data_IF_998213907690
#
_entry.id   IF_998213907690
#
_cell.length_a   1.000
_cell.length_b   1.000
_cell.length_c   1.000
_cell.angle_alpha   90.00
_cell.angle_beta   90.00
_cell.angle_gamma   90.00
#
_symmetry.space_group_name_H-M   'P 1'
#
loop_
_entity.id
_entity.type
_entity.pdbx_description
1 polymer ?
#
# COMPACT_ATOMS: atom_id res chain seq x y z
N UNK A 1 7.98 42.54 -18.48
CA UNK A 1 8.79 41.56 -18.63
C UNK A 1 8.45 40.35 -17.59
N UNK A 2 8.60 40.65 -17.01
CA UNK A 2 7.83 39.51 -15.97
C UNK A 2 6.12 38.14 -15.78
N UNK A 3 5.54 39.22 -16.48
CA UNK A 3 3.97 38.60 -17.15
C UNK A 3 4.41 37.01 -18.22
N UNK A 4 5.84 37.77 -18.91
CA UNK A 4 5.65 37.01 -20.08
C UNK A 4 6.51 35.96 -19.52
N UNK A 5 7.66 35.97 -18.74
CA UNK A 5 8.37 34.59 -18.55
C UNK A 5 7.06 33.91 -17.36
N UNK A 6 6.23 34.08 -16.33
CA UNK A 6 5.14 33.93 -15.70
C UNK A 6 4.42 32.67 -17.15
N UNK A 7 3.43 33.57 -17.73
CA UNK A 7 3.39 32.47 -19.14
C UNK A 7 4.35 31.79 -19.72
N UNK A 8 4.94 31.97 -19.89
CA UNK A 8 6.88 30.85 -20.85
C UNK A 8 6.65 29.80 -19.83
N UNK A 9 6.84 29.95 -18.44
CA UNK A 9 6.83 28.86 -17.11
C UNK A 9 5.53 27.97 -16.99
N UNK A 10 4.74 28.51 -16.99
CA UNK A 10 3.04 28.13 -17.11
C UNK A 10 2.92 27.16 -18.78
N UNK A 11 3.51 27.42 -19.42
CA UNK A 11 3.32 27.12 -21.13
C UNK A 11 4.38 25.87 -20.75
N UNK A 12 5.91 25.72 -20.61
CA UNK A 12 6.59 24.85 -19.96
C UNK A 12 5.86 23.71 -19.55
N UNK A 13 5.00 24.02 -18.54
CA UNK A 13 4.29 23.24 -17.48
C UNK A 13 2.90 22.09 -17.93
N UNK A 14 2.74 22.61 -19.19
CA UNK A 14 1.50 21.76 -20.08
C UNK A 14 2.45 20.28 -20.74
N UNK A 15 2.40 19.21 -20.57
CA UNK A 15 2.93 18.20 -21.51
C UNK A 15 2.40 18.80 -23.19
N UNK A 16 2.81 19.40 -23.83
CA UNK A 16 2.86 19.61 -25.17
C UNK A 16 3.10 18.23 -25.91
N UNK A 17 1.80 17.81 -26.49
CA UNK A 17 1.91 16.06 -27.18
C UNK A 17 2.90 16.65 -28.29
N UNK A 18 4.04 16.48 -28.60
CA UNK A 18 4.43 16.45 -29.90
C UNK A 18 6.36 15.17 -29.84
N UNK A 19 5.50 14.59 -30.14
CA UNK A 19 6.63 13.49 -31.28
C UNK A 19 8.16 13.97 -31.67
N UNK A 20 9.01 12.85 -30.47
CA UNK A 20 10.60 12.95 -31.33
C UNK A 20 10.64 11.50 -31.70
N UNK A 21 11.31 11.29 -32.47
CA UNK A 21 11.84 10.25 -32.95
C UNK A 21 13.09 9.43 -32.00
N UNK A 22 13.17 7.91 -32.18
CA UNK A 22 14.14 7.10 -31.74
C UNK A 22 15.23 7.40 -32.17
N UNK A 23 16.58 7.91 -31.92
CA UNK A 23 18.00 7.71 -32.07
C UNK A 23 18.64 6.54 -30.94
N UNK A 24 19.29 5.33 -31.33
CA UNK A 24 20.01 4.43 -30.39
C UNK A 24 21.35 5.25 -30.40
N UNK A 25 21.65 5.05 -29.23
CA UNK A 25 23.41 4.61 -28.89
C UNK A 25 23.45 3.85 -27.66
N UNK A 26 23.90 2.37 -28.49
CA UNK A 26 24.83 1.57 -27.55
C UNK A 26 26.25 2.33 -27.80
N UNK A 27 26.25 2.13 -26.64
CA UNK A 27 28.17 1.87 -26.37
C UNK A 27 28.22 2.07 -24.85
N UNK A 28 28.44 1.17 -24.08
CA UNK A 28 29.72 0.48 -23.40
C UNK A 28 30.35 0.73 -22.27
N UNK A 29 30.35 0.42 -20.76
CA UNK A 29 31.89 -0.36 -20.44
C UNK A 29 32.78 0.37 -19.64
N UNK A 30 32.75 0.72 -18.87
CA UNK A 30 33.75 1.39 -17.88
C UNK A 30 33.21 1.83 -16.40
N UNK A 31 33.37 1.05 -15.33
CA UNK A 31 33.46 1.77 -14.07
C UNK A 31 33.05 -0.03 -13.27
N UNK A 32 34.07 -0.35 -12.83
CA UNK A 32 34.03 -1.33 -11.59
C UNK A 32 35.01 -0.84 -10.07
N UNK A 33 34.44 -1.40 -9.24
CA UNK A 33 34.94 -0.93 -7.81
C UNK A 33 35.39 0.43 -7.60
N UNK A 34 34.73 0.53 -6.43
CA UNK A 34 35.23 0.69 -4.51
C UNK A 34 34.13 0.06 -3.87
N UNK A 35 34.65 -0.91 -3.17
CA UNK A 35 34.51 -1.17 -1.78
C UNK A 35 34.90 -0.55 -1.02
N UNK A 36 33.80 0.18 0.55
CA UNK A 36 34.64 0.66 1.33
C UNK A 36 33.30 0.30 2.65
N UNK A 37 33.72 0.13 3.44
CA UNK A 37 32.80 -0.33 5.19
C UNK A 37 33.25 1.15 5.99
N UNK A 38 32.32 1.70 6.21
CA UNK A 38 31.90 2.51 7.20
C UNK A 38 30.05 2.52 7.82
N UNK A 39 30.22 1.62 9.07
CA UNK A 39 29.66 2.02 10.37
C UNK A 39 28.57 2.98 10.57
N UNK A 40 27.26 1.84 11.39
CA UNK A 40 26.14 2.74 12.33
C UNK A 40 26.74 2.85 13.72
N UNK A 41 26.66 4.51 13.79
CA UNK A 41 26.35 5.09 15.18
C UNK A 41 25.32 5.23 15.80
N UNK A 42 25.10 4.54 16.87
CA UNK A 42 23.47 4.75 17.17
C UNK A 42 23.91 5.51 18.64
N UNK A 43 23.13 6.49 19.10
CA UNK A 43 23.19 7.11 20.36
C UNK A 43 21.85 7.07 21.27
N UNK A 44 21.96 6.21 22.20
CA UNK A 44 21.30 5.54 22.91
C UNK A 44 21.41 7.15 24.49
N UNK A 45 19.87 7.60 24.51
CA UNK A 45 20.15 7.62 26.14
C UNK A 45 18.59 7.44 26.98
N UNK A 46 18.66 6.78 27.55
CA UNK A 46 17.76 6.51 28.34
C UNK A 46 17.20 7.49 29.34
N UNK A 47 16.10 8.17 29.94
CA UNK A 47 16.16 7.09 31.44
C UNK A 47 14.12 7.18 32.32
N UNK A 48 13.64 6.24 32.80
CA UNK A 48 12.50 6.17 34.01
C UNK A 48 12.64 7.07 34.38
N UNK A 49 11.04 6.81 35.35
CA UNK A 49 10.59 6.08 36.58
C UNK A 49 9.12 6.51 37.02
N UNK A 50 8.05 5.45 37.05
CA UNK A 50 8.48 4.79 38.44
C UNK A 50 6.93 5.92 39.58
N UNK A 51 5.62 5.44 39.46
CA UNK A 51 5.43 4.38 40.67
C UNK A 51 3.58 4.26 40.84
N UNK A 52 3.42 2.93 41.33
CA UNK A 52 2.80 2.22 42.01
C UNK A 52 1.13 2.99 42.67
N UNK A 53 0.09 1.79 42.28
CA UNK A 53 -0.68 1.94 43.34
C UNK A 53 -2.08 1.34 42.97
N UNK A 54 -1.77 -0.44 43.16
CA UNK A 54 -2.98 -0.92 44.05
C UNK A 54 -4.87 -1.09 44.05
N UNK A 55 -5.18 -1.62 43.61
CA UNK A 55 -6.82 -2.34 44.55
C UNK A 55 -8.17 -2.14 44.16
N UNK A 56 -8.54 -3.66 43.59
CA UNK A 56 -9.54 -4.35 43.85
C UNK A 56 -11.09 -3.73 43.40
N UNK A 57 -11.57 -4.69 42.50
CA UNK A 57 -13.07 -4.72 43.01
C UNK A 57 -14.16 -3.54 42.11
N UNK A 58 -14.98 -4.94 41.71
CA UNK A 58 -16.70 -4.92 41.55
C UNK A 58 -17.89 -4.27 40.35
N UNK A 59 -18.43 -5.02 39.59
CA UNK A 59 -19.66 -5.18 39.14
C UNK A 59 -20.24 -4.09 38.65
N UNK A 60 -20.40 -4.18 37.59
CA UNK A 60 -22.01 -4.76 36.66
C UNK A 60 -23.64 -4.32 37.12
N UNK A 61 -23.66 -3.68 36.25
CA UNK A 61 -25.08 -3.49 36.13
C UNK A 61 -25.28 -2.40 35.47
N UNK A 62 -26.28 -2.52 33.86
CA UNK A 62 -27.85 -2.69 33.62
C UNK A 62 -28.65 -1.09 34.11
N UNK A 63 -29.09 -0.15 32.80
CA UNK A 63 -30.79 -0.92 32.99
C UNK A 63 -30.88 0.45 31.43
N UNK A 64 -31.91 -0.73 31.09
CA UNK A 64 -32.98 0.62 29.54
C UNK A 64 -33.73 1.35 30.68
N UNK A 65 -34.04 2.26 29.69
CA UNK A 65 -35.38 2.96 29.51
C UNK A 65 -35.88 3.72 27.95
N UNK A 66 -36.60 3.44 27.72
CA UNK A 66 -37.47 3.93 26.49
C UNK A 66 -37.54 5.17 26.13
N UNK A 67 -37.28 5.60 25.34
CA UNK A 67 -38.94 6.52 24.28
C UNK A 67 -39.46 7.86 24.99
N UNK A 68 -39.05 8.95 24.25
CA UNK A 68 -40.24 9.57 23.33
C UNK A 68 -39.88 10.37 22.05
N UNK A 69 -40.70 10.50 20.46
CA UNK A 69 -41.00 11.68 20.06
C UNK A 69 -40.91 13.02 20.09
N UNK A 70 -40.14 13.75 18.92
CA UNK A 70 -40.75 14.63 18.58
C UNK A 70 -39.82 15.53 17.32
N UNK A 71 -40.01 15.57 16.57
CA UNK A 71 -40.22 16.87 15.00
C UNK A 71 -38.71 17.06 14.79
N UNK A 72 -38.26 18.12 13.89
CA UNK A 72 -37.56 18.79 12.55
C UNK A 72 -37.33 19.76 13.34
N UNK A 73 -35.73 20.67 13.33
CA UNK A 73 -35.95 22.39 12.82
C UNK A 73 -34.61 22.37 12.60
N UNK A 74 -34.34 23.51 11.18
CA UNK A 74 -33.25 23.76 10.64
C UNK A 74 -32.73 24.98 11.27
N UNK A 75 -31.31 24.28 11.09
CA UNK A 75 -29.80 24.74 11.87
C UNK A 75 -29.74 26.76 10.47
N UNK A 76 -30.19 27.31 11.52
CA UNK A 76 -30.24 29.11 10.72
C UNK A 76 -28.64 29.72 11.13
N UNK A 77 -28.10 30.04 10.20
CA UNK A 77 -26.36 30.56 11.02
C UNK A 77 -26.61 31.71 11.24
N UNK A 78 -26.49 32.47 12.48
CA UNK A 78 -26.56 33.70 13.15
C UNK A 78 -25.19 34.51 12.67
N UNK A 79 -25.30 35.71 11.86
CA UNK A 79 -23.93 36.20 11.82
C UNK A 79 -24.20 37.68 13.08
N UNK A 80 -23.09 37.69 13.98
CA UNK A 80 -22.49 38.95 14.37
C UNK A 80 -22.49 39.90 14.16
N UNK A 81 -22.96 40.93 13.64
CA UNK A 81 -22.42 42.43 12.73
C UNK A 81 -22.89 43.21 13.81
N UNK A 82 -22.64 43.40 14.94
CA UNK A 82 -22.95 44.51 15.85
C UNK A 82 -21.99 44.97 17.15
N UNK A 83 -21.07 45.30 16.49
CA UNK A 83 -19.67 45.83 17.03
C UNK A 83 -18.96 47.24 16.42
N UNK A 84 -19.62 47.78 15.06
CA UNK A 84 -19.42 48.89 14.56
C UNK A 84 -20.00 50.25 14.70
N UNK A 85 -20.83 50.80 15.68
CA UNK A 85 -21.65 51.76 15.74
C UNK A 85 -21.04 52.88 16.88
N UNK A 86 -20.07 52.93 17.37
CA UNK A 86 -19.74 53.76 18.43
C UNK A 86 -18.43 54.99 18.36
N UNK A 87 -18.20 55.81 17.20
CA UNK A 87 -17.67 57.09 17.43
C UNK A 87 -17.86 57.66 15.97
N UNK A 88 -19.71 58.29 16.30
CA UNK A 88 -19.99 59.51 15.87
C UNK A 88 -20.46 60.33 16.93
N UNK A 89 -19.86 61.52 17.52
CA UNK A 89 -20.09 62.17 18.88
C UNK A 89 -20.58 63.56 18.05
N UNK A 90 -21.59 63.88 17.74
CA UNK A 90 -22.17 64.79 17.40
C UNK A 90 -22.71 66.21 18.35
N UNK A 91 -22.02 66.17 19.69
CA UNK A 91 -22.22 66.97 20.18
C UNK A 91 -20.78 68.38 21.01
N UNK A 92 -20.18 68.80 20.09
CA UNK A 92 -19.34 69.93 20.58
C UNK A 92 -18.95 70.36 19.48
N UNK A 93 -19.99 71.56 18.78
CA UNK A 93 -19.78 73.49 18.80
C UNK A 93 -21.10 73.96 18.35
N UNK A 94 -21.73 74.12 20.03
CA UNK A 94 -22.91 75.19 20.22
C UNK A 94 -22.32 76.12 20.39
N UNK A 95 -21.88 77.43 19.92
CA UNK A 95 -21.31 78.76 20.33
C UNK A 95 -20.90 79.70 18.69
N UNK A 96 -21.62 80.40 18.75
CA UNK A 96 -21.94 82.00 18.55
C UNK A 96 -22.96 82.40 17.79
N UNK A 97 -23.87 83.46 18.21
CA UNK A 97 -24.98 83.85 17.41
C UNK A 97 -24.68 84.42 16.14
N UNK A 98 -26.14 84.40 15.71
CA UNK A 98 -26.76 84.74 14.82
C UNK A 98 -26.87 86.50 14.84
N UNK A 99 -26.39 87.51 13.79
CA UNK A 99 -26.66 88.38 13.62
C UNK A 99 -26.87 88.99 12.36
N UNK A 100 -27.88 89.69 12.13
CA UNK A 100 -28.19 90.12 10.24
C UNK A 100 -27.49 91.27 10.00
N UNK A 101 -26.92 91.17 9.01
CA UNK A 101 -26.59 92.01 7.42
C UNK A 101 -25.84 92.43 6.47
N UNK A 102 -26.09 92.54 5.16
CA UNK A 102 -25.62 93.35 4.35
C UNK A 102 -24.41 92.82 4.14
N UNK A 103 -24.39 92.07 2.46
CA UNK A 103 -23.84 92.51 1.02
C UNK A 103 -22.06 92.93 1.01
N UNK A 104 -21.06 91.85 0.23
CA UNK A 104 -20.43 92.37 -1.03
C UNK A 104 -19.36 91.72 -1.16
N UNK A 105 -19.24 91.68 -2.63
CA UNK A 105 -17.90 91.18 -2.83
C UNK A 105 -16.68 90.99 -2.42
N UNK A 106 -15.95 89.74 -2.02
CA UNK A 106 -14.58 89.90 -2.74
C UNK A 106 -13.72 88.54 -2.72
N UNK A 107 -12.95 87.99 -3.54
CA UNK A 107 -12.06 86.95 -3.73
C UNK A 107 -10.84 87.21 -3.33
N UNK A 108 -10.16 86.19 -2.47
CA UNK A 108 -8.49 86.09 -2.26
C UNK A 108 -8.61 84.48 -1.16
N UNK A 109 -7.56 83.50 -1.82
CA UNK A 109 -7.05 82.83 -0.93
C UNK A 109 -7.39 81.48 -0.46
N UNK A 110 -7.22 80.46 -1.43
CA UNK A 110 -6.99 79.27 -0.82
C UNK A 110 -5.81 79.39 -0.08
N UNK A 111 -5.07 78.51 1.13
CA UNK A 111 -4.60 77.60 1.42
C UNK A 111 -3.83 76.43 1.36
N UNK A 112 -3.10 76.28 0.88
CA UNK A 112 -2.63 74.19 0.15
C UNK A 112 -2.80 73.77 1.56
N UNK A 113 -3.77 72.39 1.63
CA UNK A 113 -3.40 71.25 2.70
C UNK A 113 -2.31 70.67 2.31
N UNK A 114 -1.73 70.43 3.49
CA UNK A 114 -0.18 70.08 3.08
C UNK A 114 -0.74 68.46 3.75
N UNK A 115 -0.75 67.42 2.79
CA UNK A 115 -1.03 66.10 3.21
C UNK A 115 -0.19 65.71 4.33
N UNK A 116 -0.60 65.10 5.58
CA UNK A 116 0.47 65.01 6.59
C UNK A 116 0.55 63.30 6.14
N UNK A 117 2.45 62.86 5.79
CA UNK A 117 2.77 61.57 5.00
C UNK A 117 2.70 60.63 6.44
N UNK A 118 2.04 59.98 5.96
CA UNK A 118 1.52 58.61 6.88
C UNK A 118 2.90 57.71 6.65
N UNK A 119 3.16 57.21 7.78
CA UNK A 119 4.27 56.17 7.77
C UNK A 119 4.32 55.29 6.95
N UNK A 120 5.37 54.73 6.24
CA UNK A 120 5.09 53.83 4.97
C UNK A 120 4.73 52.30 5.29
N UNK A 121 4.61 51.97 6.22
CA UNK A 121 4.54 50.47 7.04
C UNK A 121 3.01 49.85 6.98
N UNK A 122 2.02 51.15 6.84
CA UNK A 122 0.33 51.09 6.63
C UNK A 122 -0.04 50.46 5.27
N UNK A 123 0.94 51.35 4.15
CA UNK A 123 0.37 50.79 2.83
C UNK A 123 0.55 49.27 2.60
N UNK A 124 -0.47 48.78 2.46
CA UNK A 124 -0.36 47.35 2.01
C UNK A 124 0.05 47.40 0.17
N UNK A 125 1.16 47.19 -0.04
CA UNK A 125 1.93 47.01 -0.93
C UNK A 125 1.78 45.23 -1.48
N UNK A 126 1.19 45.59 -2.64
CA UNK A 126 0.74 44.90 -3.46
C UNK A 126 2.05 43.96 -4.09
N UNK A 127 3.20 44.39 -3.76
CA UNK A 127 4.52 43.85 -3.83
C UNK A 127 5.12 43.47 -3.00
N UNK A 128 4.53 43.36 -1.33
CA UNK A 128 4.91 42.44 -1.24
C UNK A 128 4.32 41.12 -0.82
N UNK A 129 3.45 41.24 -1.68
CA UNK A 129 2.77 39.32 -1.59
C UNK A 129 3.04 38.81 -2.96
N UNK A 130 4.36 39.06 -3.78
CA UNK A 130 5.10 38.35 -4.48
C UNK A 130 5.07 36.86 -4.07
N UNK A 131 5.64 36.74 -2.71
CA UNK A 131 5.81 35.23 -2.28
C UNK A 131 4.27 34.30 -1.99
N UNK A 132 3.59 35.02 -1.60
CA UNK A 132 1.99 34.85 -1.29
C UNK A 132 1.51 33.90 -2.55
N UNK A 133 1.26 35.34 -4.00
CA UNK A 133 1.05 35.11 -5.02
C UNK A 133 1.67 33.77 -5.69
N UNK A 134 2.76 33.48 -5.22
CA UNK A 134 4.10 32.94 -6.40
C UNK A 134 3.42 31.25 -5.31
N UNK A 135 3.41 31.23 -3.92
CA UNK A 135 3.09 30.09 -2.85
C UNK A 135 1.57 29.92 -3.83
N UNK A 136 0.14 31.24 -3.61
CA UNK A 136 -1.31 30.00 -4.19
C UNK A 136 -0.90 29.73 -5.25
N UNK A 137 -0.10 30.00 -6.28
CA UNK A 137 -0.24 29.77 -8.22
C UNK A 137 0.68 28.48 -7.77
N UNK A 138 1.50 28.45 -7.03
CA UNK A 138 2.32 26.63 -6.99
C UNK A 138 0.93 25.91 -6.39
N UNK A 139 0.36 26.22 -5.51
CA UNK A 139 -0.93 25.17 -4.88
C UNK A 139 -1.89 25.18 -5.90
N UNK A 140 -2.33 26.31 -6.65
CA UNK A 140 -3.54 26.06 -7.86
C UNK A 140 -2.43 24.77 -8.97
N UNK A 141 -1.81 25.31 -9.18
CA UNK A 141 -1.01 24.30 -10.65
C UNK A 141 -0.82 22.94 -9.63
N UNK A 142 -0.73 22.89 -8.02
CA UNK A 142 -1.03 21.04 -7.56
C UNK A 142 -2.01 20.81 -7.25
N UNK A 143 -2.83 21.76 -7.20
CA UNK A 143 -4.46 21.03 -7.17
C UNK A 143 -5.35 20.89 -8.48
N UNK A 144 -4.61 21.61 -9.33
CA UNK A 144 -4.95 21.05 -10.99
C UNK A 144 -4.41 19.91 -11.41
N UNK A 145 -3.20 19.80 -11.06
CA UNK A 145 -2.69 18.42 -11.36
C UNK A 145 -3.41 17.02 -10.84
N UNK A 146 -3.78 17.46 -9.50
CA UNK A 146 -5.05 16.47 -8.81
C UNK A 146 -5.78 16.14 -9.26
N UNK A 147 -6.85 17.64 -10.03
CA UNK A 147 -8.33 17.03 -10.60
C UNK A 147 -7.93 16.00 -11.95
N UNK A 148 -6.98 16.34 -12.84
CA UNK A 148 -6.41 16.16 -14.23
C UNK A 148 -6.19 14.85 -13.54
N UNK A 149 -5.07 14.31 -12.83
CA UNK A 149 -4.32 12.87 -12.51
C UNK A 149 -5.99 12.34 -11.95
N UNK A 150 -6.60 12.59 -11.42
CA UNK A 150 -8.01 12.01 -10.67
C UNK A 150 -8.95 11.38 -11.58
N UNK A 151 -8.95 12.06 -12.67
CA UNK A 151 -10.59 12.29 -13.82
C UNK A 151 -9.48 11.84 -14.85
N UNK A 152 -8.35 11.59 -14.97
CA UNK A 152 -7.45 10.44 -15.60
C UNK A 152 -7.64 8.93 -15.90
N UNK A 153 -7.09 8.98 -14.03
CA UNK A 153 -7.31 7.27 -14.16
C UNK A 153 -8.49 6.76 -13.96
N UNK A 154 -9.78 7.86 -13.10
CA UNK A 154 -11.31 7.77 -13.11
C UNK A 154 -12.02 7.25 -14.82
N UNK A 155 -11.59 7.87 -15.61
CA UNK A 155 -11.88 7.28 -16.94
C UNK A 155 -11.20 6.21 -17.64
N UNK A 156 -9.68 6.36 -17.27
CA UNK A 156 -9.36 5.02 -17.62
C UNK A 156 -9.93 3.62 -17.08
N UNK A 157 -10.45 3.87 -15.65
CA UNK A 157 -10.89 2.64 -14.95
C UNK A 157 -12.50 2.22 -15.56
N UNK A 158 -13.31 3.35 -16.18
CA UNK A 158 -14.67 3.55 -16.34
C UNK A 158 -14.38 3.18 -17.91
N UNK A 159 -13.15 3.31 -18.84
CA UNK A 159 -12.75 2.69 -19.72
C UNK A 159 -12.85 1.08 -19.78
N UNK A 160 -11.86 0.72 -19.12
CA UNK A 160 -11.47 -0.50 -18.64
C UNK A 160 -13.19 -1.34 -18.68
N UNK A 161 -13.62 -0.72 -17.16
CA UNK A 161 -14.98 -1.52 -16.91
C UNK A 161 -16.07 -2.10 -17.77
N UNK A 162 -16.17 -0.68 -18.77
CA UNK A 162 -17.27 -1.09 -19.71
C UNK A 162 -16.61 -1.84 -21.00
N UNK A 163 -15.75 -2.14 -21.55
CA UNK A 163 -15.10 -3.35 -22.56
C UNK A 163 -14.94 -4.46 -22.26
N UNK A 164 -14.90 -4.58 -20.19
CA UNK A 164 -14.70 -6.08 -19.83
C UNK A 164 -16.21 -6.29 -19.26
N UNK A 165 -17.25 -5.56 -18.72
CA UNK A 165 -18.44 -5.42 -18.48
C UNK A 165 -19.27 -7.25 -19.10
N UNK A 166 -19.82 -6.90 -20.44
CA UNK A 166 -20.33 -8.11 -21.07
C UNK A 166 -19.76 -9.19 -20.73
N UNK A 167 -18.49 -9.63 -21.06
CA UNK A 167 -17.59 -10.61 -20.50
C UNK A 167 -17.71 -10.96 -19.00
N UNK A 168 -17.83 -10.25 -17.84
CA UNK A 168 -17.93 -10.84 -16.66
C UNK A 168 -18.97 -10.86 -16.60
N UNK A 169 -20.33 -10.16 -16.82
CA UNK A 169 -21.77 -10.60 -16.77
C UNK A 169 -21.78 -12.15 -17.36
N UNK A 170 -21.22 -12.57 -18.11
CA UNK A 170 -21.54 -13.79 -19.24
C UNK A 170 -21.02 -14.95 -18.38
N UNK A 171 -19.98 -14.74 -17.27
CA UNK A 171 -19.05 -15.70 -16.81
C UNK A 171 -19.46 -16.03 -14.99
N UNK A 172 -20.22 -14.67 -14.52
CA UNK A 172 -20.63 -14.28 -13.27
C UNK A 172 -21.57 -14.31 -12.97
N UNK A 173 -22.19 -14.64 -11.61
CA UNK A 173 -23.87 -14.26 -11.75
C UNK A 173 -24.20 -12.72 -10.92
N UNK A 174 -22.56 -12.68 -10.35
CA UNK A 174 -22.56 -10.91 -9.36
C UNK A 174 -21.45 -10.38 -9.68
N UNK A 175 -21.35 -9.52 -10.45
CA UNK A 175 -20.38 -8.42 -11.04
C UNK A 175 -20.10 -6.70 -10.09
N UNK A 176 -19.22 -6.43 -9.10
CA UNK A 176 -18.96 -5.39 -8.89
C UNK A 176 -19.92 -5.52 -7.63
N UNK A 177 -19.75 -6.20 -6.39
CA UNK A 177 -20.35 -6.11 -5.15
C UNK A 177 -19.50 -5.92 -4.27
N UNK A 178 -20.00 -4.84 -3.55
CA UNK A 178 -19.48 -3.94 -2.53
C UNK A 178 -19.33 -5.20 -1.00
N UNK A 179 -19.93 -5.68 -1.04
CA UNK A 179 -20.06 -6.82 0.13
C UNK A 179 -20.81 -6.46 1.50
N UNK A 180 -21.01 -4.61 1.29
CA UNK A 180 -21.59 -3.92 2.34
C UNK A 180 -23.03 -3.47 2.06
N UNK A 181 -23.41 -3.31 0.69
CA UNK A 181 -24.92 -3.33 0.40
C UNK A 181 -25.78 -5.01 0.36
N UNK A 182 -27.16 -4.47 1.04
CA UNK A 182 -28.21 -5.88 1.00
C UNK A 182 -28.53 -5.95 -0.32
N UNK A 183 -28.28 -5.07 -1.25
CA UNK A 183 -28.73 -5.36 -2.79
C UNK A 183 -27.75 -5.25 -3.28
N UNK A 184 -27.14 -5.91 -4.23
CA UNK A 184 -26.13 -6.52 -5.36
C UNK A 184 -25.96 -5.22 -6.17
N UNK A 185 -25.16 -4.35 -5.96
CA UNK A 185 -25.31 -2.56 -6.88
C UNK A 185 -24.75 -3.39 -8.33
N UNK A 186 -25.05 -3.99 -8.97
CA UNK A 186 -23.99 -4.63 -10.32
C UNK A 186 -23.80 -3.48 -11.50
N UNK A 187 -22.44 -3.49 -11.36
CA UNK A 187 -21.41 -3.01 -12.27
C UNK A 187 -20.92 -1.59 -11.58
N UNK A 188 -20.52 -1.40 -10.59
CA UNK A 188 -19.78 -0.22 -10.26
C UNK A 188 -18.55 -0.58 -9.43
N UNK A 189 -17.40 0.13 -9.87
CA UNK A 189 -16.26 0.08 -9.33
C UNK A 189 -16.29 0.46 -8.19
N UNK A 190 -15.08 -0.29 -7.49
CA UNK A 190 -15.11 0.47 -6.37
C UNK A 190 -14.02 1.12 -5.94
N UNK A 191 -13.70 2.32 -5.98
CA UNK A 191 -12.33 3.11 -5.52
C UNK A 191 -12.07 3.10 -4.03
N UNK A 192 -10.75 2.17 -3.88
CA UNK A 192 -9.90 2.11 -2.82
C UNK A 192 -9.18 3.12 -2.77
N UNK A 193 -8.44 3.83 -3.60
CA UNK A 193 -8.08 5.16 -3.39
C UNK A 193 -8.05 5.58 -4.54
N UNK A 194 -7.12 7.06 -4.67
CA UNK A 194 -7.43 7.86 -5.89
C UNK A 194 -6.40 6.92 -7.41
N UNK A 195 -5.69 5.89 -7.37
CA UNK A 195 -5.02 5.05 -8.06
C UNK A 195 -5.05 3.36 -8.40
N UNK A 196 -6.42 3.81 -7.05
CA UNK A 196 -6.36 1.79 -6.86
C UNK A 196 -8.40 1.89 -6.85
N UNK A 197 -8.46 1.01 -8.27
CA UNK A 197 -10.05 0.69 -8.39
C UNK A 197 -10.07 -1.08 -8.57
N UNK A 198 -11.26 -1.34 -7.42
CA UNK A 198 -11.41 -3.13 -7.69
C UNK A 198 -13.15 -3.28 -8.09
N UNK A 199 -12.42 -4.15 -8.30
CA UNK A 199 -14.02 -4.89 -8.69
C UNK A 199 -14.42 -6.31 -8.48
N UNK A 200 -15.08 -6.91 -7.71
CA UNK A 200 -15.69 -8.05 -6.80
C UNK A 200 -16.24 -8.77 -7.72
N UNK A 201 -15.99 -9.84 -8.40
CA UNK A 201 -16.98 -10.61 -9.15
C UNK A 201 -17.13 -12.13 -8.33
N UNK A 202 -18.18 -12.26 -8.38
CA UNK A 202 -18.75 -13.96 -7.60
C UNK A 202 -19.93 -14.98 -8.74
N UNK A 203 -19.89 -15.98 -8.08
CA UNK A 203 -21.01 -16.97 -8.33
C UNK A 203 -20.53 -17.50 -9.45
N UNK A 204 -19.61 -17.56 -9.81
CA UNK A 204 -19.06 -18.82 -10.78
C UNK A 204 -19.18 -20.19 -10.51
N UNK A 205 -19.07 -21.22 -10.70
CA UNK A 205 -18.59 -22.44 -10.40
C UNK A 205 -17.51 -22.56 -10.17
N UNK A 206 -16.71 -23.34 -9.52
CA UNK A 206 -15.34 -23.59 -8.65
C UNK A 206 -14.58 -22.61 -8.10
N UNK A 207 -15.23 -20.99 -8.42
CA UNK A 207 -15.00 -19.56 -7.99
C UNK A 207 -15.20 -19.17 -6.86
N UNK A 208 -14.60 -19.25 -5.76
CA UNK A 208 -14.86 -18.53 -4.20
C UNK A 208 -15.04 -17.06 -4.44
N UNK A 209 -14.39 -16.28 -5.24
CA UNK A 209 -14.27 -15.24 -5.85
C UNK A 209 -13.09 -14.55 -6.57
N UNK A 210 -13.44 -13.41 -7.89
CA UNK A 210 -12.30 -13.11 -8.18
C UNK A 210 -12.15 -11.40 -7.74
N UNK A 211 -11.15 -10.97 -7.56
CA UNK A 211 -10.73 -9.74 -7.29
C UNK A 211 -10.38 -9.36 -8.39
N UNK A 212 -10.62 -7.76 -8.80
CA UNK A 212 -10.06 -7.27 -10.12
C UNK A 212 -9.72 -5.83 -9.34
N UNK A 213 -7.94 -5.61 -9.77
CA UNK A 213 -7.37 -4.54 -8.90
C UNK A 213 -7.05 -3.69 -9.96
N UNK A 214 -7.33 -2.58 -10.52
CA UNK A 214 -6.79 -1.21 -11.50
C UNK A 214 -5.85 -0.63 -10.46
N UNK A 215 -4.57 -0.79 -10.92
CA UNK A 215 -3.48 0.07 -10.17
C UNK A 215 -2.85 0.55 -10.61
N UNK A 216 -3.36 2.15 -11.33
CA UNK A 216 -2.79 3.23 -12.69
C UNK A 216 -1.75 4.15 -11.14
N UNK A 217 -1.18 4.62 -12.23
CA UNK A 217 0.20 5.54 -11.55
C UNK A 217 -0.35 6.56 -10.81
N UNK A 218 0.09 7.14 -9.69
CA UNK A 218 -0.15 8.09 -9.01
C UNK A 218 0.03 9.72 -9.80
N UNK A 219 -0.83 9.94 -10.74
CA UNK A 219 -0.71 10.75 -11.61
C UNK A 219 -1.31 12.39 -11.17
N UNK A 220 -2.21 11.72 -9.98
CA UNK A 220 -2.75 13.21 -8.92
C UNK A 220 -1.71 13.44 -8.06
N UNK A 221 -0.48 13.01 -7.77
CA UNK A 221 1.02 13.67 -7.22
C UNK A 221 1.95 14.01 -7.94
N UNK A 222 2.30 15.22 -7.50
CA UNK A 222 3.58 15.23 -8.44
C UNK A 222 4.51 15.28 -8.12
N UNK A 223 5.14 14.55 -7.07
CA UNK A 223 6.11 13.86 -7.02
C UNK A 223 6.74 12.83 -7.71
N UNK A 224 5.33 11.64 -7.25
CA UNK A 224 5.29 10.62 -8.28
C UNK A 224 5.34 10.79 -9.95
N UNK A 225 4.16 12.19 -10.04
CA UNK A 225 4.70 12.39 -11.80
C UNK A 225 5.99 12.16 -12.35
N UNK A 226 6.89 13.22 -11.55
CA UNK A 226 8.09 13.68 -11.80
C UNK A 226 9.18 12.46 -11.84
N UNK A 227 8.69 11.31 -10.75
CA UNK A 227 9.36 10.33 -10.63
C UNK A 227 9.03 9.15 -11.61
N UNK A 228 8.13 9.13 -12.02
CA UNK A 228 7.60 8.48 -13.46
C UNK A 228 8.01 9.11 -14.60
N UNK A 229 8.45 10.07 -14.57
CA UNK A 229 9.18 10.63 -15.76
C UNK A 229 10.76 10.01 -15.42
N UNK A 230 11.09 9.97 -15.01
CA UNK A 230 12.70 9.58 -14.40
C UNK A 230 13.01 8.23 -14.77
N UNK A 231 11.56 7.37 -14.01
CA UNK A 231 11.72 5.96 -14.34
C UNK A 231 9.89 5.37 -15.12
N UNK A 232 10.29 5.40 -16.20
CA UNK A 232 9.00 4.52 -16.58
C UNK A 232 8.29 3.95 -16.42
N UNK A 233 6.68 3.78 -16.14
CA UNK A 233 6.30 2.45 -14.76
C UNK A 233 4.93 2.39 -16.32
N UNK A 234 4.16 0.91 -16.19
CA UNK A 234 3.53 1.04 -16.31
C UNK A 234 2.46 0.76 -15.49
N UNK A 235 0.68 1.41 -16.24
CA UNK A 235 -0.39 0.83 -15.12
C UNK A 235 -0.27 -0.60 -14.86
N UNK A 236 -1.07 -1.45 -13.75
CA UNK A 236 -1.16 -3.03 -13.70
C UNK A 236 -2.48 -3.29 -13.25
N UNK A 237 -3.08 -3.99 -14.60
CA UNK A 237 -4.45 -4.53 -14.07
C UNK A 237 -3.56 -5.97 -12.96
N UNK A 238 -4.10 -6.66 -11.93
CA UNK A 238 -4.16 -7.52 -10.95
C UNK A 238 -5.30 -8.01 -10.96
N UNK A 239 -5.51 -9.39 -11.44
CA UNK A 239 -6.62 -10.44 -11.28
C UNK A 239 -6.08 -11.52 -10.31
N UNK A 240 -7.04 -11.55 -9.37
CA UNK A 240 -6.65 -12.46 -8.24
C UNK A 240 -8.31 -13.05 -8.55
N UNK A 241 -8.06 -14.97 -8.47
CA UNK A 241 -8.89 -15.25 -8.19
C UNK A 241 -9.19 -16.66 -6.94
N UNK A 242 -9.91 -16.76 -6.09
CA UNK A 242 -9.94 -17.54 -5.19
C UNK A 242 -10.54 -18.69 -5.43
N UNK A 243 -9.79 -20.01 -5.24
CA UNK A 243 -10.72 -21.34 -5.49
C UNK A 243 -11.16 -21.73 -4.81
N UNK A 244 -12.28 -22.61 -4.68
CA UNK A 244 -12.78 -23.72 -3.75
C UNK A 244 -11.01 -25.17 -3.81
N UNK A 245 -11.02 -24.92 -2.77
CA UNK A 245 -9.60 -26.28 -2.42
C UNK A 245 -10.08 -27.79 -2.41
N UNK A 246 -11.22 -27.54 -3.11
CA UNK A 246 -11.47 -29.15 -3.58
C UNK A 246 -11.63 -29.20 -5.31
N UNK A 247 -11.21 -28.29 -5.46
CA UNK A 247 -11.21 -28.24 -7.34
C UNK A 247 -10.14 -28.29 -7.66
N UNK A 248 -9.11 -27.52 -6.84
CA UNK A 248 -7.14 -27.49 -8.00
C UNK A 248 -6.63 -28.82 -6.98
N UNK A 249 -6.63 -29.48 -8.05
CA UNK A 249 -5.16 -30.08 -7.43
C UNK A 249 -4.11 -29.28 -6.77
N UNK A 250 -3.29 -30.35 -6.11
CA UNK A 250 -1.92 -29.64 -5.32
C UNK A 250 -0.70 -29.27 -6.63
N UNK A 251 -0.30 -27.96 -6.57
CA UNK A 251 1.03 -27.69 -7.21
C UNK A 251 1.09 -26.36 -7.25
N UNK A 252 2.49 -25.65 -7.78
CA UNK A 252 2.99 -24.50 -7.59
C UNK A 252 2.97 -24.27 -8.84
N UNK A 253 2.65 -23.17 -9.40
CA UNK A 253 3.10 -22.90 -11.18
C UNK A 253 3.49 -21.37 -11.07
N UNK A 254 4.45 -21.07 -11.87
CA UNK A 254 4.43 -19.37 -12.32
C UNK A 254 5.20 -19.35 -13.68
N UNK A 255 4.57 -18.15 -14.30
CA UNK A 255 5.24 -17.63 -15.44
C UNK A 255 5.35 -16.28 -14.97
N UNK A 256 6.99 -16.10 -15.50
CA UNK A 256 7.18 -14.29 -14.78
C UNK A 256 8.34 -14.11 -15.81
N UNK A 257 7.91 -12.66 -16.14
CA UNK A 257 9.45 -12.23 -17.10
C UNK A 257 10.32 -12.21 -15.52
N UNK A 258 11.52 -12.36 -17.07
CA UNK A 258 12.85 -12.53 -16.48
C UNK A 258 13.57 -11.71 -16.08
N UNK A 259 13.01 -10.41 -15.88
CA UNK A 259 13.68 -8.95 -15.28
C UNK A 259 13.04 -9.47 -13.78
N UNK A 260 11.82 -9.89 -13.58
CA UNK A 260 11.26 -9.78 -12.30
C UNK A 260 11.03 -11.17 -11.65
N UNK A 261 11.83 -12.29 -12.15
CA UNK A 261 11.70 -13.41 -11.80
C UNK A 261 12.15 -13.71 -10.01
N UNK A 262 13.99 -12.77 -10.16
CA UNK A 262 14.16 -12.92 -8.86
C UNK A 262 13.76 -12.50 -7.81
N UNK A 263 13.31 -11.31 -8.23
CA UNK A 263 12.18 -10.23 -6.99
C UNK A 263 11.39 -11.22 -6.45
N UNK A 264 10.15 -11.46 -7.73
CA UNK A 264 9.06 -12.81 -7.17
C UNK A 264 9.46 -13.65 -6.57
N UNK A 265 10.08 -14.23 -6.94
CA UNK A 265 10.89 -15.58 -6.53
C UNK A 265 11.47 -15.64 -4.95
N UNK A 266 11.82 -14.20 -4.32
CA UNK A 266 12.28 -13.80 -2.91
C UNK A 266 11.04 -13.63 -2.21
N UNK A 267 10.28 -12.62 -2.53
CA UNK A 267 9.19 -12.31 -1.69
C UNK A 267 7.83 -13.03 -1.81
N UNK A 268 7.90 -13.84 -2.39
CA UNK A 268 6.65 -15.04 -2.34
C UNK A 268 7.07 -16.42 -1.77
N UNK A 269 6.19 -16.83 -0.56
CA UNK A 269 6.78 -17.97 -0.15
C UNK A 269 6.90 -19.30 -0.47
N UNK A 270 5.68 -19.11 -0.95
CA UNK A 270 5.29 -20.09 -1.98
C UNK A 270 5.98 -20.38 -2.94
N UNK A 271 5.95 -19.32 -3.69
CA UNK A 271 7.48 -19.80 -5.11
C UNK A 271 8.63 -20.38 -4.56
N UNK A 272 8.95 -19.71 -3.65
CA UNK A 272 10.56 -20.33 -2.85
C UNK A 272 10.88 -20.82 -2.00
N UNK A 273 9.69 -22.13 -1.58
CA UNK A 273 9.52 -22.86 -0.94
C UNK A 273 9.30 -24.67 -1.85
N UNK A 274 8.46 -24.01 -2.96
CA UNK A 274 8.18 -24.98 -3.90
C UNK A 274 8.33 -25.58 -5.05
N UNK A 275 8.93 -24.19 -5.75
CA UNK A 275 9.16 -23.64 -7.03
C UNK A 275 10.87 -23.83 -7.20
N UNK A 276 10.92 -24.17 -8.28
CA UNK A 276 12.11 -24.19 -9.00
C UNK A 276 12.44 -23.28 -10.60
N UNK A 277 13.51 -22.88 -11.29
CA UNK A 277 13.26 -22.23 -12.18
C UNK A 277 13.64 -23.45 -13.24
N UNK A 278 13.22 -23.58 -14.22
CA UNK A 278 12.90 -24.59 -15.04
C UNK A 278 13.40 -23.63 -16.59
N UNK A 279 14.22 -24.12 -17.33
CA UNK A 279 14.91 -23.79 -18.74
C UNK A 279 13.68 -24.69 -19.16
N UNK A 280 12.97 -23.60 -20.32
CA UNK A 280 12.04 -24.54 -21.38
C UNK A 280 11.76 -23.91 -22.27
N UNK A 281 13.08 -23.68 -22.67
CA UNK A 281 13.72 -23.60 -24.62
C UNK A 281 13.84 -24.38 -25.22
N UNK A 282 13.20 -25.99 -25.04
CA UNK A 282 12.74 -26.52 -26.51
C UNK A 282 11.60 -27.38 -26.11
N UNK A 283 10.81 -27.43 -24.82
CA UNK A 283 9.21 -27.89 -24.73
C UNK A 283 7.55 -27.37 -24.80
N UNK A 284 8.14 -25.75 -24.62
CA UNK A 284 6.78 -24.99 -24.78
C UNK A 284 7.23 -23.57 -25.55
N UNK A 285 6.62 -23.64 -26.41
CA UNK A 285 6.38 -22.40 -27.95
C UNK A 285 6.41 -20.97 -27.01
N UNK A 286 7.16 -20.34 -26.08
CA UNK A 286 7.17 -19.45 -24.96
C UNK A 286 8.28 -18.72 -25.11
N UNK A 287 7.80 -17.55 -25.28
CA UNK A 287 8.46 -16.30 -25.55
C UNK A 287 9.93 -16.32 -24.42
N UNK A 288 11.03 -15.81 -25.22
CA UNK A 288 12.32 -16.08 -24.77
C UNK A 288 12.65 -15.66 -23.08
N UNK A 289 11.56 -14.10 -23.19
CA UNK A 289 11.68 -13.07 -22.01
C UNK A 289 10.85 -13.58 -20.67
N UNK A 290 10.37 -14.51 -21.14
CA UNK A 290 9.43 -15.84 -19.81
C UNK A 290 10.56 -16.67 -19.30
N UNK A 291 10.32 -16.38 -17.71
CA UNK A 291 11.10 -17.66 -16.75
C UNK A 291 9.35 -18.52 -16.38
N UNK A 292 10.01 -19.70 -16.36
CA UNK A 292 8.80 -20.68 -15.70
C UNK A 292 9.42 -20.91 -14.59
N UNK A 293 8.87 -21.22 -13.51
CA UNK A 293 8.77 -21.53 -12.24
C UNK A 293 7.82 -22.90 -11.79
N UNK A 294 8.51 -23.87 -11.73
CA UNK A 294 7.66 -25.33 -11.65
C UNK A 294 7.90 -25.75 -10.63
N UNK A 295 7.18 -26.30 -9.91
CA UNK A 295 6.98 -27.68 -9.20
C UNK A 295 7.05 -29.36 -9.68
N UNK A 296 5.42 -28.90 -10.80
CA UNK A 296 5.40 -30.50 -11.44
C UNK A 296 4.77 -29.93 -13.22
N UNK A 297 6.10 -30.37 -13.57
CA UNK A 297 6.24 -30.27 -15.22
C UNK A 297 5.33 -30.87 -16.22
N UNK A 298 3.93 -31.99 -15.27
CA UNK A 298 2.78 -32.01 -15.87
C UNK A 298 1.72 -31.26 -15.57
N UNK A 299 1.62 -30.23 -14.81
CA UNK A 299 0.66 -28.97 -14.47
C UNK A 299 1.22 -27.99 -15.17
N UNK A 300 2.62 -27.79 -15.61
CA UNK A 300 3.10 -26.56 -16.70
C UNK A 300 2.48 -26.71 -17.89
N UNK A 301 2.85 -28.32 -18.40
CA UNK A 301 2.13 -28.49 -19.97
C UNK A 301 1.00 -28.72 -19.92
N UNK A 302 -0.14 -28.77 -18.95
CA UNK A 302 -1.40 -28.69 -18.97
C UNK A 302 -2.03 -27.15 -18.98
N UNK A 303 -1.39 -26.62 -18.28
CA UNK A 303 -1.60 -24.82 -17.78
C UNK A 303 -1.37 -24.29 -19.53
N UNK A 304 0.38 -24.65 -19.60
CA UNK A 304 0.65 -23.93 -21.01
C UNK A 304 -0.17 -24.64 -22.25
N UNK A 305 -1.01 -24.81 -22.46
CA UNK A 305 -1.52 -25.27 -23.64
C UNK A 305 -1.59 -24.23 -25.01
N UNK A 306 -1.67 -24.36 -26.36
CA UNK A 306 -1.19 -23.82 -27.54
C UNK A 306 -2.06 -22.10 -27.37
N UNK A 307 -3.37 -22.20 -26.98
CA UNK A 307 -3.93 -21.27 -26.83
C UNK A 307 -3.14 -20.24 -25.88
N UNK A 308 -2.89 -20.69 -24.82
CA UNK A 308 -1.98 -19.92 -23.93
C UNK A 308 -0.95 -19.23 -24.26
N UNK A 309 -0.36 -20.13 -25.17
CA UNK A 309 1.02 -19.91 -25.90
C UNK A 309 1.22 -18.75 -26.63
N UNK A 310 -0.19 -19.19 -27.07
CA UNK A 310 -0.45 -18.02 -28.32
C UNK A 310 -0.68 -16.41 -28.03
N UNK A 311 -1.21 -16.39 -26.94
CA UNK A 311 -1.76 -15.07 -25.95
C UNK A 311 -0.36 -14.24 -25.83
N UNK A 312 0.71 -15.30 -24.78
CA UNK A 312 1.88 -14.68 -24.14
C UNK A 312 2.57 -14.90 -25.22
N UNK A 313 2.99 -15.30 -26.51
CA UNK A 313 3.69 -14.42 -27.71
C UNK A 313 3.23 -13.15 -28.03
N UNK A 314 1.71 -12.61 -28.41
CA UNK A 314 1.43 -11.88 -28.47
C UNK A 314 1.31 -10.42 -27.75
N UNK A 315 0.92 -10.75 -26.93
CA UNK A 315 0.54 -9.80 -25.75
C UNK A 315 1.87 -10.03 -24.19
N UNK A 316 3.00 -10.62 -25.21
CA UNK A 316 4.52 -10.44 -24.02
C UNK A 316 4.25 -9.44 -23.38
N UNK A 317 4.35 -8.04 -24.00
CA UNK A 317 4.86 -6.90 -23.29
C UNK A 317 3.99 -6.71 -21.97
N UNK A 318 2.49 -7.06 -22.44
CA UNK A 318 1.32 -6.80 -21.51
C UNK A 318 1.72 -7.96 -20.20
N UNK A 319 2.21 -8.66 -20.04
CA UNK A 319 1.78 -10.08 -19.44
C UNK A 319 3.28 -9.64 -18.14
N UNK A 320 3.14 -9.50 -17.18
CA UNK A 320 4.26 -9.17 -16.21
C UNK A 320 4.19 -10.53 -15.66
N UNK A 321 3.26 -11.09 -14.82
CA UNK A 321 3.24 -12.88 -14.22
C UNK A 321 1.97 -13.22 -14.12
N UNK A 322 2.14 -14.76 -14.43
CA UNK A 322 0.91 -15.52 -13.85
C UNK A 322 1.34 -16.66 -12.81
N UNK A 323 0.70 -16.66 -11.90
CA UNK A 323 0.74 -17.08 -10.68
C UNK A 323 -0.31 -18.08 -10.00
N UNK A 324 -0.09 -19.46 -9.91
CA UNK A 324 -1.18 -20.46 -9.30
C UNK A 324 -0.60 -21.70 -8.42
N UNK A 325 -0.98 -21.30 -7.68
CA UNK A 325 -0.78 -21.48 -5.91
C UNK A 325 -1.56 -22.51 -5.39
N UNK A 326 -1.83 -23.60 -4.85
CA UNK A 326 -2.36 -24.55 -3.69
C UNK A 326 -2.00 -23.61 -2.41
N UNK A 327 -0.75 -23.38 -2.21
CA UNK A 327 -0.15 -22.83 -0.94
C UNK A 327 -0.04 -21.55 -0.66
N UNK A 328 -1.03 -20.28 -1.62
CA UNK A 328 -0.60 -19.14 -1.28
C UNK A 328 -0.89 -18.95 0.05
N UNK A 329 -0.04 -17.87 0.76
CA UNK A 329 0.18 -17.67 2.20
C UNK A 329 0.43 -15.81 1.75
N UNK A 330 -0.02 -15.25 0.46
CA UNK A 330 0.57 -14.09 0.16
C UNK A 330 2.23 -13.70 0.36
N UNK A 331 2.19 -12.41 0.64
CA UNK A 331 3.82 -11.80 0.45
C UNK A 331 4.42 -12.12 1.48
N UNK A 332 5.30 -12.18 1.57
CA UNK A 332 6.39 -12.00 2.63
C UNK A 332 6.57 -10.60 3.51
N UNK A 333 5.82 -11.12 4.90
CA UNK A 333 5.85 -10.04 5.87
C UNK A 333 7.37 -9.40 6.11
N UNK A 334 7.46 -8.80 5.33
CA UNK A 334 9.07 -7.76 5.77
C UNK A 334 9.38 -7.54 7.56
N UNK A 335 8.69 -7.94 8.39
CA UNK A 335 8.64 -7.94 9.74
C UNK A 335 9.30 -9.30 9.81
N UNK A 336 10.86 -8.83 10.52
CA UNK A 336 11.38 -10.45 10.86
C UNK A 336 10.82 -11.16 11.84
N UNK A 337 9.36 -10.42 12.78
CA UNK A 337 8.66 -11.34 13.55
C UNK A 337 8.08 -12.38 12.47
N UNK A 338 9.16 -13.43 12.57
CA UNK A 338 8.79 -15.05 12.53
C UNK A 338 7.23 -15.51 12.95
N UNK A 339 6.71 -15.91 11.85
CA UNK A 339 5.30 -16.19 12.21
C UNK A 339 5.56 -16.94 13.10
N UNK A 340 4.59 -17.58 14.37
CA UNK A 340 4.54 -18.67 15.40
C UNK A 340 3.17 -19.60 15.04
N UNK A 341 2.99 -19.00 14.36
CA UNK A 341 1.47 -19.93 13.20
C UNK A 341 1.87 -19.81 11.71
N UNK A 342 1.43 -21.51 11.48
CA UNK A 342 1.43 -21.85 10.47
C UNK A 342 0.37 -20.82 9.75
N UNK A 343 0.91 -20.23 8.36
CA UNK A 343 0.29 -19.08 7.40
C UNK A 343 -0.93 -20.08 6.91
N UNK A 344 -1.94 -19.50 6.60
CA UNK A 344 -3.20 -19.91 6.31
C UNK A 344 -2.84 -19.74 4.52
N UNK A 345 -3.10 -20.99 4.17
CA UNK A 345 -3.15 -21.29 2.76
C UNK A 345 -4.36 -20.97 1.89
N UNK A 346 -4.44 -20.59 0.89
CA UNK A 346 -5.21 -21.01 0.03
C UNK A 346 -5.17 -20.94 -1.30
N UNK A 347 -5.68 -22.21 -2.03
CA UNK A 347 -5.47 -21.69 -3.32
C UNK A 347 -5.90 -20.66 -4.23
N UNK A 348 -4.89 -19.34 -5.01
CA UNK A 348 -5.22 -18.70 -5.89
C UNK A 348 -4.39 -18.98 -7.10
N UNK A 349 -5.29 -18.19 -8.44
CA UNK A 349 -4.52 -17.79 -9.55
C UNK A 349 -4.76 -16.38 -9.75
N UNK A 350 -3.84 -15.78 -9.80
CA UNK A 350 -3.14 -14.60 -9.89
C UNK A 350 -2.54 -14.83 -11.05
N UNK A 351 -3.00 -13.09 -11.60
CA UNK A 351 -2.93 -12.43 -13.34
C UNK A 351 -2.18 -11.49 -13.18
N UNK A 352 -1.23 -10.82 -13.38
CA UNK A 352 -0.59 -8.78 -13.54
C UNK A 352 0.02 -9.09 -15.05
N UNK A 353 -1.34 -8.30 -15.54
CA UNK A 353 -0.76 -7.47 -16.63
C UNK A 353 -0.32 -5.83 -16.77
N UNK A 354 0.10 -5.11 -17.52
CA UNK A 354 0.77 -4.18 -17.63
C UNK A 354 -0.02 -3.37 -18.74
N UNK A 355 -0.49 -2.36 -18.61
CA UNK A 355 -1.13 -1.72 -19.58
C UNK A 355 -0.26 -1.32 -20.66
N UNK A 356 -0.32 -1.53 -22.06
CA UNK A 356 0.41 -0.68 -22.60
C UNK A 356 0.44 0.64 -22.46
N UNK A 357 1.52 1.51 -23.08
CA UNK A 357 1.81 2.73 -23.00
C UNK A 357 2.79 3.33 -22.04
N UNK A 358 3.77 2.29 -21.00
CA UNK A 358 4.69 3.24 -20.34
C UNK A 358 3.94 4.50 -19.37
N UNK A 359 2.74 4.53 -19.28
CA UNK A 359 2.56 5.45 -18.45
C UNK A 359 1.44 6.13 -19.00
N UNK A 360 1.76 6.21 -20.40
CA UNK A 360 0.72 7.16 -21.38
C UNK A 360 -0.65 6.32 -21.70
N UNK A 361 -1.11 5.80 -21.29
CA UNK A 361 -2.64 4.68 -21.26
C UNK A 361 -3.37 5.04 -21.83
N UNK A 362 -3.91 5.14 -22.80
CA UNK A 362 -5.18 5.40 -23.69
C UNK A 362 -6.55 4.70 -23.06
N UNK A 363 -7.52 4.86 -23.60
CA UNK A 363 -8.70 4.34 -22.92
C UNK A 363 -8.98 2.90 -24.21
N UNK A 364 -8.42 3.16 -25.31
CA UNK A 364 -8.21 2.09 -26.50
C UNK A 364 -7.39 0.51 -25.92
N UNK A 365 -6.15 1.42 -25.25
CA UNK A 365 -5.55 0.34 -24.78
C UNK A 365 -6.40 -0.95 -23.83
N UNK A 366 -7.01 -0.10 -22.98
CA UNK A 366 -7.51 -1.05 -22.37
C UNK A 366 -8.47 -1.92 -22.58
N UNK A 367 -9.23 -1.41 -23.89
CA UNK A 367 -10.50 -2.19 -24.78
C UNK A 367 -9.21 -3.43 -25.36
N UNK A 368 -7.76 -3.41 -25.67
CA UNK A 368 -7.19 -3.93 -26.62
C UNK A 368 -6.82 -5.46 -25.65
N UNK A 369 -7.23 -5.16 -24.49
CA UNK A 369 -6.73 -6.30 -23.36
C UNK A 369 -7.93 -7.01 -22.93
N UNK A 370 -9.02 -7.26 -24.12
CA UNK A 370 -9.86 -8.33 -23.74
C UNK A 370 -9.39 -9.39 -23.98
N UNK A 371 -8.84 -9.86 -24.85
CA UNK A 371 -8.05 -11.03 -24.85
C UNK A 371 -7.49 -11.58 -23.91
N UNK A 372 -6.81 -11.14 -23.13
CA UNK A 372 -6.27 -11.35 -21.78
C UNK A 372 -7.08 -11.99 -20.94
N UNK A 373 -8.26 -11.04 -20.65
CA UNK A 373 -9.35 -11.77 -19.48
C UNK A 373 -10.06 -12.57 -20.04
N UNK A 374 -10.12 -13.16 -21.61
CA UNK A 374 -10.49 -14.64 -21.81
C UNK A 374 -9.57 -15.47 -21.80
N UNK A 375 -8.71 -14.95 -21.85
CA UNK A 375 -6.77 -15.90 -20.89
C UNK A 375 -7.51 -16.47 -19.73
N UNK A 376 -7.92 -15.48 -18.84
CA UNK A 376 -7.69 -15.89 -17.42
C UNK A 376 -9.33 -16.77 -17.50
N UNK A 377 -10.25 -16.52 -18.05
CA UNK A 377 -11.19 -17.37 -17.90
C UNK A 377 -10.75 -19.16 -18.98
N UNK A 378 -10.22 -19.30 -19.62
CA UNK A 378 -9.86 -19.90 -20.26
C UNK A 378 -8.72 -21.26 -19.23
N UNK A 379 -7.96 -20.03 -18.39
CA UNK A 379 -7.18 -21.16 -17.20
C UNK A 379 -7.60 -21.42 -16.24
N UNK A 380 -8.58 -20.86 -16.04
CA UNK A 380 -9.76 -20.89 -14.61
C UNK A 380 -10.16 -22.20 -14.90
N UNK A 381 -11.30 -22.58 -16.34
CA UNK A 381 -11.43 -23.28 -16.82
C UNK A 381 -10.79 -24.69 -16.96
N UNK A 382 -9.59 -24.63 -16.89
CA UNK A 382 -8.43 -25.56 -17.65
C UNK A 382 -8.13 -26.05 -15.80
N UNK A 383 -7.54 -25.14 -15.13
CA UNK A 383 -7.48 -26.02 -13.98
C UNK A 383 -8.79 -26.60 -12.99
N UNK A 384 -10.09 -25.98 -13.24
CA UNK A 384 -11.30 -26.79 -12.80
C UNK A 384 -11.30 -28.29 -13.20
N UNK A 385 -10.61 -28.40 -14.11
CA UNK A 385 -10.87 -30.03 -14.97
C UNK A 385 -9.38 -30.70 -14.98
N UNK A 386 -8.47 -30.21 -14.42
CA UNK A 386 -6.99 -30.22 -14.56
C UNK A 386 -6.93 -31.66 -13.23
N UNK A 387 -6.92 -32.98 -13.94
CA UNK A 387 -6.63 -33.43 -12.72
C UNK A 387 -5.31 -34.28 -13.21
N UNK A 388 -4.36 -34.00 -12.00
CA UNK A 388 -2.84 -34.51 -12.17
C UNK A 388 -2.56 -36.20 -11.74
N UNK A 389 -1.55 -36.72 -12.41
CA UNK A 389 -1.22 -38.13 -12.38
C UNK A 389 -1.11 -38.87 -11.02
N UNK A 390 -1.43 -40.12 -10.58
CA UNK A 390 -1.00 -40.37 -9.29
C UNK A 390 0.55 -40.22 -9.13
N UNK A 391 1.31 -39.98 -9.53
CA UNK A 391 2.53 -39.51 -9.27
C UNK A 391 2.97 -38.42 -8.80
N UNK A 392 1.99 -37.51 -9.33
CA UNK A 392 2.38 -36.17 -9.31
C UNK A 392 1.78 -35.72 -8.31
N UNK A 393 0.62 -36.43 -7.55
CA UNK A 393 -0.20 -36.09 -6.80
C UNK A 393 0.74 -36.47 -5.65
N UNK A 394 1.37 -37.66 -5.38
CA UNK A 394 1.89 -38.48 -4.26
C UNK A 394 3.26 -36.95 -4.44
N UNK A 395 4.23 -36.82 -5.56
CA UNK A 395 5.02 -36.06 -5.44
C UNK A 395 4.96 -34.48 -4.39
N UNK A 396 3.94 -33.96 -5.45
CA UNK A 396 2.92 -32.86 -4.22
C UNK A 396 2.52 -33.20 -3.27
N UNK A 397 2.07 -33.85 -2.29
CA UNK A 397 1.59 -34.27 -0.83
C UNK A 397 2.95 -34.56 0.03
N UNK A 398 4.04 -34.98 -0.69
CA UNK A 398 5.40 -34.80 -0.09
C UNK A 398 6.00 -33.76 -0.06
N UNK A 399 5.81 -33.32 -0.95
CA UNK A 399 6.61 -31.95 -0.69
C UNK A 399 5.86 -30.92 0.18
N UNK A 400 4.76 -30.88 0.60
CA UNK A 400 3.81 -30.21 1.32
C UNK A 400 4.36 -30.83 3.06
N UNK A 401 4.03 -31.63 3.04
CA UNK A 401 4.45 -32.96 4.32
C UNK A 401 5.88 -32.39 4.25
N UNK A 402 6.89 -32.19 3.84
CA UNK A 402 8.27 -31.36 3.64
C UNK A 402 8.36 -30.19 4.33
N UNK A 403 7.46 -29.34 3.38
CA UNK A 403 7.47 -27.82 4.04
C UNK A 403 6.49 -27.96 5.63
N UNK A 404 5.48 -28.53 5.72
CA UNK A 404 5.17 -29.14 7.18
C UNK A 404 6.49 -29.26 8.35
N UNK A 405 6.68 -30.50 8.04
CA UNK A 405 7.70 -30.68 8.78
C UNK A 405 8.96 -29.69 8.77
N UNK A 406 9.58 -29.23 7.95
CA UNK A 406 10.45 -27.86 7.69
C UNK A 406 9.92 -26.57 8.81
N UNK A 407 8.44 -26.36 8.57
CA UNK A 407 8.18 -25.15 9.68
C UNK A 407 7.77 -25.63 10.30
N UNK A 408 7.71 -27.17 11.18
CA UNK A 408 7.57 -27.29 12.48
C UNK A 408 8.74 -27.46 12.83
N UNK A 409 9.93 -28.30 12.83
CA UNK A 409 11.35 -27.91 12.92
C UNK A 409 11.99 -26.52 13.35
N UNK A 410 11.56 -25.53 12.61
CA UNK A 410 11.94 -23.79 12.67
C UNK A 410 11.08 -23.57 13.87
N UNK A 411 9.80 -23.29 13.87
CA UNK A 411 9.12 -23.25 15.01
C UNK A 411 9.54 -23.87 16.39
N UNK A 412 9.85 -25.00 16.48
CA UNK A 412 10.73 -25.73 17.35
C UNK A 412 11.84 -24.73 18.07
N UNK A 413 12.58 -25.04 17.01
CA UNK A 413 13.71 -24.38 17.27
C UNK A 413 13.92 -23.04 18.09
N UNK A 414 12.88 -22.41 17.72
CA UNK A 414 12.84 -20.90 17.78
C UNK A 414 12.01 -20.77 19.05
N UNK A 415 10.93 -21.74 19.40
CA UNK A 415 10.45 -22.29 21.00
C UNK A 415 11.41 -22.42 21.85
N UNK A 416 12.35 -23.22 21.55
CA UNK A 416 13.37 -23.75 22.40
C UNK A 416 14.98 -22.83 22.33
N UNK A 417 14.99 -21.70 20.98
CA UNK A 417 15.91 -20.50 21.73
C UNK A 417 15.44 -19.32 22.70
N UNK A 418 13.82 -19.35 22.39
CA UNK A 418 13.34 -18.28 23.06
C UNK A 418 13.44 -18.50 24.66
N UNK A 419 13.40 -20.20 25.14
CA UNK A 419 12.97 -20.64 25.94
C UNK A 419 14.48 -20.29 26.74
N UNK A 420 15.21 -20.82 26.07
CA UNK A 420 16.51 -20.55 26.44
C UNK A 420 16.91 -19.35 26.98
N UNK A 421 16.91 -18.57 25.81
CA UNK A 421 17.40 -17.02 26.38
C UNK A 421 16.36 -16.71 27.65
N UNK A 422 15.24 -16.64 27.60
CA UNK A 422 14.44 -16.05 29.06
C UNK A 422 14.86 -17.17 30.15
N UNK A 423 15.29 -18.06 30.20
CA UNK A 423 16.14 -18.66 31.14
C UNK A 423 17.47 -17.72 31.52
N UNK A 424 18.43 -17.69 30.77
CA UNK A 424 19.58 -16.99 30.95
C UNK A 424 18.94 -15.40 31.59
N UNK A 425 18.47 -15.17 31.02
CA UNK A 425 17.62 -13.50 31.73
C UNK A 425 17.28 -13.48 32.53
N UNK A 426 16.57 -14.43 33.12
CA UNK A 426 15.98 -14.70 34.43
C UNK A 426 17.30 -14.78 35.50
N UNK A 427 18.00 -15.46 34.64
CA UNK A 427 19.40 -15.91 35.62
C UNK A 427 20.38 -14.69 35.76
N UNK A 428 20.81 -13.94 34.81
CA UNK A 428 21.29 -12.69 34.54
C UNK A 428 21.10 -11.54 35.87
N UNK A 429 19.06 -11.26 35.65
CA UNK A 429 18.37 -10.66 36.76
C UNK A 429 18.76 -11.23 37.67
N UNK A 430 18.93 -12.49 38.04
CA UNK A 430 18.90 -13.04 39.71
C UNK A 430 20.19 -12.41 39.80
N UNK A 431 21.18 -12.76 39.13
CA UNK A 431 22.56 -12.22 39.79
C UNK A 431 22.53 -11.34 39.67
N UNK A 432 22.29 -10.21 38.99
CA UNK A 432 22.44 -9.05 39.47
C UNK A 432 21.56 -8.29 40.38
N UNK A 433 20.65 -8.94 40.88
CA UNK A 433 19.86 -8.37 42.01
C UNK A 433 20.67 -8.82 43.31
N UNK A 434 21.54 -10.18 43.34
CA UNK A 434 22.15 -10.89 44.60
C UNK A 434 23.68 -10.12 44.71
N UNK A 435 23.73 -9.14 43.38
CA UNK A 435 24.91 -8.06 43.38
C UNK A 435 24.82 -6.84 44.05
N UNK A 436 23.43 -6.23 43.68
CA UNK A 436 23.33 -5.16 43.94
C UNK A 436 22.55 -5.20 45.77
N UNK A 437 22.67 -6.29 46.36
CA UNK A 437 21.64 -6.23 48.13
C UNK A 437 23.06 -5.95 48.79
N UNK A 438 22.87 -4.80 49.09
CA UNK A 438 23.96 -4.07 50.37
C UNK A 438 24.19 -4.71 51.34
N UNK A 439 23.45 -5.55 51.71
CA UNK A 439 23.43 -6.00 53.28
C UNK A 439 24.40 -7.70 53.26
N UNK A 440 25.67 -7.42 54.12
CA UNK A 440 26.49 -8.36 53.80
C UNK A 440 26.52 -9.93 54.07
N UNK A 441 25.34 -10.29 54.96
CA UNK A 441 25.31 -11.04 55.81
C UNK A 441 23.93 -12.00 54.95
N UNK A 442 23.47 -11.15 54.01
CA UNK A 442 21.98 -11.54 53.54
C UNK A 442 22.45 -12.33 52.17
N UNK A 443 23.86 -10.97 51.68
CA UNK A 443 24.30 -11.98 50.42
C UNK A 443 25.38 -12.97 50.51
N UNK A 444 25.77 -13.45 51.52
CA UNK A 444 26.48 -14.74 52.21
C UNK A 444 25.83 -15.83 51.75
N UNK A 445 24.55 -15.47 52.27
CA UNK A 445 23.47 -17.11 52.36
C UNK A 445 22.56 -16.80 51.39
N UNK A 446 22.37 -16.20 50.64
CA UNK A 446 21.67 -16.28 49.04
C UNK A 446 22.62 -16.69 48.23
N UNK A 447 24.02 -16.25 48.53
CA UNK A 447 24.97 -17.31 47.42
C UNK A 447 25.01 -18.44 47.76
N UNK A 448 25.63 -19.19 49.04
CA UNK A 448 25.68 -19.91 49.47
C UNK A 448 24.57 -21.05 49.22
N UNK A 449 23.18 -20.56 49.21
CA UNK A 449 21.97 -21.28 48.86
C UNK A 449 21.89 -21.57 47.17
N UNK A 450 22.07 -20.87 46.56
CA UNK A 450 22.62 -20.95 44.98
C UNK A 450 23.80 -21.66 44.53
N UNK A 451 24.87 -22.08 45.12
CA UNK A 451 25.91 -22.57 44.84
C UNK A 451 24.91 -24.44 45.13
N UNK A 452 24.33 -24.15 46.27
CA UNK A 452 23.92 -25.55 46.78
C UNK A 452 22.76 -25.82 45.82
N UNK A 453 22.23 -25.26 44.64
CA UNK A 453 21.20 -25.62 44.03
C UNK A 453 21.94 -25.67 42.67
N UNK A 454 22.93 -25.25 42.13
CA UNK A 454 23.72 -25.44 41.03
C UNK A 454 24.58 -26.97 41.36
N UNK A 455 25.15 -27.21 42.25
CA UNK A 455 25.50 -28.31 42.58
C UNK A 455 24.84 -29.23 42.80
N UNK A 456 22.99 -29.52 42.55
CA UNK A 456 22.39 -30.57 42.71
C UNK A 456 21.68 -30.39 41.27
N UNK A 457 21.86 -29.21 40.53
CA UNK A 457 21.88 -29.52 39.13
C UNK A 457 23.19 -30.04 38.34
N UNK A 458 24.07 -29.73 38.68
CA UNK A 458 25.04 -30.50 37.83
C UNK A 458 25.38 -32.35 38.00
N UNK A 459 24.91 -32.60 38.87
CA UNK A 459 24.79 -33.90 39.36
C UNK A 459 24.17 -34.75 38.42
N UNK A 460 24.60 -35.65 38.13
CA UNK A 460 23.67 -36.63 37.05
C UNK A 460 22.42 -36.95 37.36
N UNK A 461 21.16 -37.15 36.92
CA UNK A 461 20.07 -37.98 37.53
C UNK A 461 20.00 -39.46 36.59
N UNK A 462 20.75 -40.10 37.47
CA UNK A 462 20.79 -41.81 37.12
C UNK A 462 19.52 -42.43 36.85
N UNK A 463 19.30 -42.32 35.34
CA UNK A 463 18.23 -43.12 34.68
C UNK A 463 17.93 -44.64 35.15
N UNK A 464 17.21 -44.92 36.25
CA UNK A 464 16.93 -46.45 36.17
C UNK A 464 16.20 -46.85 35.18
N UNK A 465 17.21 -47.86 34.51
CA UNK A 465 16.77 -49.26 33.89
C UNK A 465 15.60 -49.60 34.04
N UNK A 466 14.12 -49.72 34.09
CA UNK A 466 13.21 -50.79 34.29
C UNK A 466 13.70 -51.89 33.52
N UNK A 467 14.08 -52.77 34.36
CA UNK A 467 13.99 -54.36 33.49
C UNK A 467 13.03 -55.17 33.55
N UNK A 468 12.29 -54.92 32.28
CA UNK A 468 11.17 -55.74 31.96
C UNK A 468 11.38 -57.31 32.60
N UNK A 469 10.39 -57.38 33.53
CA UNK A 469 9.93 -59.09 33.72
C UNK A 469 8.82 -59.42 33.18
#
# INVERSE_FOLDING_TARGET
MKLWVLLCLLACLTPLTARQQDVDTDDNEFAEFEDEDEFVMETNTDKSEQVAGNTDKQTAKEREATVEDTEEDESTVETEDEEFEHFIDEDEFEGFEKDKSQASKSKEGQPELKMADVPVHLRTNWDSFYVEILMLAGLGVYFLNFLQGKNKNHKLAQSWLNAHRDLLEQNFSIVGDDGTSKEATSGTLMKESENVYALWCSGRTCVEGMLVELKFLKRQDLISSISNMLKPSSDQIVIQVDLDPKVMDKFVFAIVQKRSSGKLHKEMLDLSQFTEKKNVDKKLDIPSSFQVLSEIMEATTAVLDKKVCQVLQKYEACVEYIHFSDQYAGMKSSDDSQPTKMPQVKPVLMFVFNVPGKGKSKPSDMESMKPLLQMVFHCIDKISRLQLSREAKQKADKNRQKAEEEYERLTHSQRQEAAQLRREEKRRAEKERLLNEEDPDRARKLEERENRREMKRKQPKMKMMKVQG
#
